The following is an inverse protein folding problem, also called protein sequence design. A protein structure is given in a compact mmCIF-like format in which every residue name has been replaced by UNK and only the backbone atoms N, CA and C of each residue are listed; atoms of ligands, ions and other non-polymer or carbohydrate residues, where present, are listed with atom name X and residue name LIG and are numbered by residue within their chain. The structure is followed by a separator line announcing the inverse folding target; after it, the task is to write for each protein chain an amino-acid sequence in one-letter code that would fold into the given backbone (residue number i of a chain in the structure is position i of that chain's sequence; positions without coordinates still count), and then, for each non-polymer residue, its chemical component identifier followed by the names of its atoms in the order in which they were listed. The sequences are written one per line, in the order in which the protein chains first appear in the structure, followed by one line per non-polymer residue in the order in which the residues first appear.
data_IF_253577683861
#
_entry.id   IF_253577683861
#
_cell.length_a   1.000
_cell.length_b   1.000
_cell.length_c   1.000
_cell.angle_alpha   90.00
_cell.angle_beta   90.00
_cell.angle_gamma   90.00
#
_symmetry.space_group_name_H-M   'P 1'
#
loop_
_entity.id
_entity.type
_entity.pdbx_description
1 polymer ?
#
# COMPACT_ATOMS: atom_id res chain seq x y z
N UNK A 1 2.08 -15.63 -35.44
CA UNK A 1 2.22 -14.59 -34.81
C UNK A 1 3.56 -14.21 -34.13
N UNK A 2 4.25 -12.85 -34.61
CA UNK A 2 5.83 -12.97 -33.99
C UNK A 2 6.08 -13.51 -31.97
N UNK A 3 6.67 -14.37 -31.79
CA UNK A 3 7.00 -14.56 -30.88
C UNK A 3 6.80 -13.14 -29.31
N UNK A 4 6.02 -13.34 -28.16
CA UNK A 4 6.11 -11.98 -27.60
C UNK A 4 7.29 -12.28 -26.57
N UNK A 5 8.60 -10.83 -26.77
CA UNK A 5 9.37 -10.61 -25.94
C UNK A 5 8.91 -9.91 -24.23
N UNK A 6 9.09 -10.55 -23.00
CA UNK A 6 9.32 -9.95 -22.01
C UNK A 6 10.51 -9.80 -21.31
N UNK A 7 10.73 -9.10 -20.58
CA UNK A 7 11.84 -8.33 -19.72
C UNK A 7 11.45 -8.42 -19.02
N UNK A 8 11.80 -9.04 -17.54
CA UNK A 8 11.34 -8.76 -16.00
C UNK A 8 12.25 -8.84 -14.94
N UNK A 9 12.30 -7.61 -14.93
CA UNK A 9 13.30 -7.10 -13.65
C UNK A 9 13.40 -7.63 -12.28
N UNK A 10 13.15 -9.01 -12.33
CA UNK A 10 13.31 -9.51 -11.25
C UNK A 10 13.35 -11.17 -11.71
N UNK A 11 13.82 -11.72 -10.20
CA UNK A 11 13.51 -13.31 -10.03
C UNK A 11 12.50 -14.22 -10.26
N UNK A 12 12.08 -14.95 -10.96
CA UNK A 12 11.01 -15.64 -11.22
C UNK A 12 11.15 -16.92 -11.10
N UNK A 13 10.21 -17.65 -9.75
CA UNK A 13 10.18 -19.21 -10.03
C UNK A 13 9.60 -20.02 -10.93
N UNK A 14 9.95 -21.33 -11.08
CA UNK A 14 9.29 -22.04 -12.19
C UNK A 14 7.54 -22.05 -12.45
N UNK A 15 6.78 -21.75 -11.26
CA UNK A 15 5.48 -21.74 -11.50
C UNK A 15 4.78 -20.30 -12.12
N UNK A 16 6.14 -19.42 -12.20
CA UNK A 16 5.48 -18.02 -12.83
C UNK A 16 5.42 -18.35 -14.08
N UNK A 17 6.67 -18.61 -14.72
CA UNK A 17 6.94 -18.82 -16.20
C UNK A 17 5.66 -19.93 -16.93
N UNK A 18 5.50 -20.89 -16.06
CA UNK A 18 4.01 -22.17 -16.32
C UNK A 18 2.90 -20.95 -16.49
N UNK A 19 2.87 -20.20 -15.68
CA UNK A 19 1.76 -19.26 -15.63
C UNK A 19 1.61 -17.78 -16.53
N UNK A 20 2.73 -17.57 -17.01
CA UNK A 20 2.65 -16.93 -18.49
C UNK A 20 2.78 -17.43 -19.49
N UNK A 21 3.40 -19.14 -19.67
CA UNK A 21 2.83 -19.67 -20.75
C UNK A 21 2.05 -20.25 -21.16
N UNK A 22 1.33 -20.64 -20.09
CA UNK A 22 -0.18 -20.93 -20.05
C UNK A 22 -1.29 -20.14 -20.68
N UNK A 23 -0.75 -18.88 -20.63
CA UNK A 23 -1.23 -17.88 -21.84
C UNK A 23 -0.88 -17.56 -22.88
N UNK A 24 1.14 -17.57 -23.29
CA UNK A 24 0.99 -17.51 -24.40
C UNK A 24 2.25 -18.49 -24.55
N UNK A 25 2.31 -19.54 -25.23
CA UNK A 25 3.21 -20.53 -25.14
C UNK A 25 4.47 -20.08 -25.66
N UNK A 26 4.66 -19.56 -26.49
CA UNK A 26 5.63 -19.23 -27.19
C UNK A 26 6.33 -17.90 -27.01
N UNK A 27 5.97 -17.38 -25.63
CA UNK A 27 6.53 -16.47 -24.92
C UNK A 27 8.34 -16.30 -24.59
N UNK A 28 9.02 -15.97 -25.38
CA UNK A 28 10.40 -15.58 -24.50
C UNK A 28 10.57 -14.04 -23.33
N UNK A 29 10.68 -15.40 -22.30
CA UNK A 29 11.04 -14.31 -20.92
C UNK A 29 12.02 -13.86 -20.47
N UNK A 30 12.75 -13.43 -19.68
CA UNK A 30 13.98 -12.90 -19.98
C UNK A 30 14.25 -12.25 -18.27
N UNK A 31 14.91 -12.69 -17.47
CA UNK A 31 15.09 -12.33 -16.00
C UNK A 31 16.03 -12.04 -16.03
N UNK A 32 16.15 -10.61 -15.36
CA UNK A 32 17.55 -10.44 -15.10
C UNK A 32 17.68 -8.96 -14.17
N UNK A 33 18.92 -8.05 -13.50
CA UNK A 33 18.70 -6.99 -12.97
C UNK A 33 18.69 -5.56 -13.79
N UNK A 34 18.14 -4.71 -13.04
CA UNK A 34 17.67 -3.31 -13.79
C UNK A 34 19.49 -3.04 -14.31
N UNK A 35 20.68 -3.43 -14.01
CA UNK A 35 21.71 -3.30 -14.63
C UNK A 35 22.36 -3.68 -15.99
N UNK A 36 21.91 -5.02 -16.18
CA UNK A 36 21.46 -6.05 -17.24
C UNK A 36 20.72 -5.74 -18.54
N UNK A 37 19.51 -5.33 -18.06
CA UNK A 37 18.48 -5.02 -18.88
C UNK A 37 18.76 -4.08 -19.91
N UNK A 38 19.66 -3.52 -19.90
CA UNK A 38 20.05 -2.70 -21.28
C UNK A 38 20.36 -3.62 -22.16
N UNK A 39 20.73 -4.85 -22.12
CA UNK A 39 21.32 -6.18 -22.99
C UNK A 39 20.23 -6.40 -23.81
N UNK A 40 18.47 -6.30 -22.96
CA UNK A 40 17.78 -7.41 -23.31
C UNK A 40 16.56 -6.42 -24.20
N UNK A 41 16.62 -4.85 -23.34
CA UNK A 41 15.27 -4.02 -23.61
C UNK A 41 14.95 -3.79 -25.59
N UNK A 42 15.98 -3.96 -25.81
CA UNK A 42 16.16 -3.41 -27.29
C UNK A 42 14.72 -4.03 -28.05
N UNK A 43 14.63 -5.15 -27.65
CA UNK A 43 13.66 -6.25 -28.57
C UNK A 43 12.35 -6.75 -27.62
N UNK A 44 12.33 -5.97 -26.17
CA UNK A 44 11.43 -6.57 -25.46
C UNK A 44 9.86 -5.49 -26.30
N UNK A 45 9.08 -6.35 -26.00
CA UNK A 45 7.43 -5.88 -26.01
C UNK A 45 6.97 -5.46 -24.88
N UNK A 46 7.05 -6.41 -23.69
CA UNK A 46 6.75 -6.08 -22.23
C UNK A 46 7.91 -5.93 -21.50
N UNK A 47 8.02 -5.11 -20.41
CA UNK A 47 8.51 -5.04 -19.14
C UNK A 47 8.27 -4.92 -18.09
N UNK A 48 8.31 -6.13 -16.85
CA UNK A 48 7.76 -6.27 -15.72
C UNK A 48 8.47 -5.51 -14.85
N UNK A 49 8.47 -4.37 -13.95
CA UNK A 49 9.33 -4.13 -13.04
C UNK A 49 8.79 -3.62 -11.85
N UNK A 50 9.57 -3.29 -10.02
CA UNK A 50 9.06 -3.10 -9.67
C UNK A 50 9.37 -1.68 -9.20
N UNK A 51 7.84 -0.82 -9.03
CA UNK A 51 8.02 0.12 -8.39
C UNK A 51 8.73 1.00 -8.02
N UNK A 52 9.63 0.93 -6.91
CA UNK A 52 10.76 1.12 -6.52
C UNK A 52 12.42 1.01 -6.85
N UNK A 53 12.01 1.12 -8.46
CA UNK A 53 13.17 0.93 -9.18
C UNK A 53 13.35 2.55 -9.28
N UNK A 54 14.84 2.66 -9.55
CA UNK A 54 15.07 4.25 -9.95
C UNK A 54 14.72 4.73 -11.66
N UNK A 55 14.10 6.16 -11.14
CA UNK A 55 13.42 6.54 -12.46
C UNK A 55 14.26 6.81 -13.61
N UNK A 56 15.49 7.22 -13.52
CA UNK A 56 16.31 7.29 -14.25
C UNK A 56 17.07 6.29 -15.09
N UNK A 57 16.70 4.87 -14.76
CA UNK A 57 17.40 3.99 -15.04
C UNK A 57 16.09 3.12 -15.64
N UNK A 58 15.03 3.19 -15.10
CA UNK A 58 13.87 2.84 -16.21
C UNK A 58 13.63 3.72 -17.15
N UNK A 59 13.66 5.02 -16.82
CA UNK A 59 13.55 6.15 -18.11
C UNK A 59 14.52 5.40 -19.66
N UNK A 60 15.79 5.29 -19.20
CA UNK A 60 17.06 4.98 -19.65
C UNK A 60 16.86 3.34 -20.52
N UNK A 61 15.75 2.69 -19.60
CA UNK A 61 15.32 1.37 -20.60
C UNK A 61 14.71 1.68 -21.92
N UNK A 62 13.32 2.71 -21.48
CA UNK A 62 12.38 3.07 -22.50
C UNK A 62 13.12 3.42 -23.53
N UNK A 63 13.96 4.28 -23.35
CA UNK A 63 14.83 5.28 -24.19
C UNK A 63 15.40 4.43 -25.50
N UNK A 64 16.02 3.30 -25.29
CA UNK A 64 16.67 2.31 -25.83
C UNK A 64 15.67 1.06 -26.15
N UNK A 65 14.39 1.33 -25.70
CA UNK A 65 13.85 0.15 -26.31
C UNK A 65 13.24 0.94 -27.33
N UNK A 66 12.42 -0.20 -28.83
CA UNK A 66 12.40 -0.27 -30.03
C UNK A 66 10.82 -0.50 -29.71
N UNK A 67 10.34 -2.00 -29.25
CA UNK A 67 9.22 -2.23 -29.52
C UNK A 67 8.36 -2.40 -28.50
N UNK A 68 8.92 -1.66 -27.15
CA UNK A 68 8.33 -1.65 -25.87
C UNK A 68 6.63 -1.11 -26.19
N UNK A 69 5.78 -1.58 -25.68
CA UNK A 69 4.69 -1.79 -25.91
C UNK A 69 3.92 -1.17 -24.47
N UNK A 70 3.87 -2.28 -23.64
CA UNK A 70 3.85 -2.15 -22.37
C UNK A 70 4.20 -2.27 -21.38
N UNK A 71 4.33 -1.52 -20.05
CA UNK A 71 5.11 -1.94 -18.53
C UNK A 71 4.37 -2.26 -17.59
N UNK A 72 4.28 -3.30 -17.00
CA UNK A 72 3.59 -4.04 -15.80
C UNK A 72 4.45 -3.32 -14.76
N UNK A 73 4.10 -2.60 -13.94
CA UNK A 73 4.51 -2.17 -12.34
C UNK A 73 4.21 -3.85 -11.65
N UNK A 74 5.07 -4.24 -10.88
CA UNK A 74 4.59 -5.62 -9.57
C UNK A 74 4.82 -4.50 -8.45
N UNK A 75 4.66 -3.21 -8.21
CA UNK A 75 3.97 -2.63 -7.10
C UNK A 75 2.64 -2.17 -7.45
N UNK A 76 2.01 -1.39 -6.53
CA UNK A 76 0.90 -0.62 -6.75
C UNK A 76 1.25 0.78 -7.05
N UNK A 77 2.32 1.25 -6.38
CA UNK A 77 2.77 2.80 -6.60
C UNK A 77 3.54 2.73 -8.06
N UNK A 78 3.28 4.01 -8.80
CA UNK A 78 3.98 3.95 -9.93
C UNK A 78 5.18 4.82 -10.29
N UNK A 79 4.92 5.69 -9.55
CA UNK A 79 5.50 6.97 -9.02
C UNK A 79 7.18 7.37 -10.30
N UNK A 80 7.70 6.21 -9.64
CA UNK A 80 8.93 6.07 -10.34
C UNK A 80 8.99 5.77 -12.37
N UNK A 81 7.89 5.26 -12.65
CA UNK A 81 7.59 5.24 -14.12
C UNK A 81 6.44 6.15 -14.57
N UNK A 82 6.71 7.62 -13.77
CA UNK A 82 5.81 8.63 -13.93
C UNK A 82 7.30 9.77 -14.65
N UNK A 83 8.02 9.11 -15.55
CA UNK A 83 8.83 10.33 -16.16
C UNK A 83 8.24 11.34 -17.73
N UNK A 84 8.88 12.09 -17.64
CA UNK A 84 8.09 12.52 -19.34
C UNK A 84 8.15 12.27 -20.28
N UNK A 85 9.26 10.92 -20.82
CA UNK A 85 9.39 10.00 -21.65
C UNK A 85 8.47 9.06 -21.68
N UNK A 86 7.89 8.63 -20.29
CA UNK A 86 6.98 7.58 -20.57
C UNK A 86 5.25 8.40 -20.28
N UNK A 87 5.44 9.48 -19.72
CA UNK A 87 3.76 10.14 -20.18
C UNK A 87 3.54 10.71 -21.06
N UNK A 88 4.82 10.56 -21.96
CA UNK A 88 4.00 11.23 -23.25
C UNK A 88 4.35 9.95 -24.68
N UNK A 89 4.64 8.92 -23.84
CA UNK A 89 4.64 7.58 -25.01
C UNK A 89 3.32 7.18 -25.58
N UNK A 90 3.03 6.04 -26.34
CA UNK A 90 2.09 5.39 -26.41
C UNK A 90 2.07 3.78 -26.00
N UNK A 91 3.34 4.05 -24.77
CA UNK A 91 3.39 2.52 -24.08
C UNK A 91 2.22 2.40 -22.94
N UNK A 92 1.53 1.52 -22.74
CA UNK A 92 0.84 1.20 -21.60
C UNK A 92 1.23 0.97 -20.45
N UNK A 93 1.04 1.42 -19.34
CA UNK A 93 1.14 1.33 -17.96
C UNK A 93 0.23 1.00 -17.32
N UNK A 94 0.15 -0.45 -16.54
CA UNK A 94 -0.57 -0.85 -15.71
C UNK A 94 0.71 -0.94 -14.26
N UNK A 95 0.10 -1.63 -13.31
CA UNK A 95 -0.18 -1.51 -11.81
C UNK A 95 -0.18 -3.06 -10.92
N UNK A 96 0.02 -3.37 -9.94
CA UNK A 96 -0.42 -4.33 -9.22
C UNK A 96 -1.56 -3.89 -8.19
N UNK A 97 -2.19 -3.12 -8.04
CA UNK A 97 -3.41 -2.59 -7.50
C UNK A 97 -4.32 -3.56 -7.20
N UNK A 98 -4.49 -3.85 -5.58
CA UNK A 98 -5.61 -5.18 -5.63
C UNK A 98 -5.18 -5.98 -5.20
N UNK A 99 -3.99 -6.25 -5.29
CA UNK A 99 -3.34 -7.45 -4.35
C UNK A 99 -2.63 -7.79 -3.35
N UNK A 100 -3.12 -6.08 -2.69
CA UNK A 100 -1.71 -6.13 -1.05
C UNK A 100 -2.65 -6.21 0.04
N UNK A 101 -4.06 -5.98 -0.40
CA UNK A 101 -5.42 -5.57 0.56
C UNK A 101 -5.31 -7.23 1.69
N UNK A 102 -5.01 -7.88 1.39
CA UNK A 102 -4.93 -9.20 2.44
C UNK A 102 -3.90 -8.91 3.89
N UNK A 103 -2.57 -9.00 3.40
CA UNK A 103 -1.58 -8.76 4.00
C UNK A 103 -1.64 -7.43 4.57
N UNK A 104 -1.70 -6.73 4.34
CA UNK A 104 -2.08 -4.88 4.81
C UNK A 104 -2.99 -4.86 5.64
N UNK A 105 -4.16 -5.27 5.69
CA UNK A 105 -5.51 -5.99 6.34
C UNK A 105 -5.12 -6.88 7.43
N UNK A 106 -4.06 -7.69 7.33
CA UNK A 106 -3.54 -8.33 8.30
C UNK A 106 -2.50 -7.78 9.33
N UNK A 107 -1.80 -7.23 8.88
CA UNK A 107 -0.59 -5.97 9.45
C UNK A 107 -1.33 -4.92 10.65
N UNK A 108 -2.61 -4.82 9.68
CA UNK A 108 -3.28 -3.17 10.56
C UNK A 108 -3.93 -3.98 12.24
N UNK A 109 -4.38 -5.67 11.35
CA UNK A 109 -5.20 -6.04 12.52
C UNK A 109 -3.67 -6.35 13.98
N UNK A 110 -2.87 -6.88 12.98
CA UNK A 110 -1.71 -6.90 14.03
C UNK A 110 -1.74 -5.96 15.03
N UNK A 111 -1.16 -4.80 14.72
CA UNK A 111 -1.23 -3.35 14.83
C UNK A 111 -2.24 -3.11 15.73
N UNK A 112 -3.48 -3.24 15.75
CA UNK A 112 -4.42 -2.94 16.29
C UNK A 112 -4.66 -4.41 17.94
N UNK A 113 -4.33 -5.54 17.63
CA UNK A 113 -4.23 -6.50 18.64
C UNK A 113 -3.03 -5.51 19.67
N UNK A 114 -1.82 -5.29 19.32
CA UNK A 114 -0.93 -5.31 19.94
C UNK A 114 -1.42 -4.08 20.76
N UNK A 115 -1.78 -3.03 20.23
CA UNK A 115 -2.47 -1.93 21.74
C UNK A 115 -3.21 -2.60 22.65
N UNK A 116 -4.60 -3.35 21.43
CA UNK A 116 -5.55 -3.84 22.59
C UNK A 116 -5.03 -4.83 23.87
N UNK A 117 -3.88 -5.61 23.51
CA UNK A 117 -3.62 -6.65 24.46
C UNK A 117 -2.20 -6.14 25.06
N UNK A 118 -1.27 -5.08 24.88
CA UNK A 118 -0.61 -4.54 25.15
C UNK A 118 0.93 -5.62 24.97
N UNK A 119 1.08 -5.77 23.45
CA UNK A 119 2.20 -6.86 23.85
C UNK A 119 3.50 -6.34 23.56
N UNK A 120 3.58 -4.76 23.20
CA UNK A 120 4.69 -4.53 23.83
C UNK A 120 5.54 -4.54 25.30
N UNK A 121 4.29 -4.30 26.24
CA UNK A 121 4.91 -3.91 27.66
C UNK A 121 4.93 -5.49 27.80
N UNK A 122 4.00 -6.56 27.59
CA UNK A 122 4.53 -8.21 27.74
C UNK A 122 6.42 -8.43 26.95
N UNK A 123 6.16 -7.88 26.23
CA UNK A 123 7.47 -8.02 25.29
C UNK A 123 8.74 -7.66 26.84
N UNK A 124 8.73 -6.54 27.06
CA UNK A 124 9.70 -5.57 27.64
C UNK A 124 9.39 -6.33 29.03
N UNK A 125 8.28 -6.95 29.74
CA UNK A 125 8.02 -7.92 31.14
C UNK A 125 9.30 -9.11 30.50
N UNK A 126 8.96 -9.86 29.85
CA UNK A 126 9.95 -10.62 29.61
C UNK A 126 10.91 -10.66 28.96
N UNK A 127 11.56 -9.79 28.77
CA UNK A 127 12.79 -9.40 28.54
C UNK A 127 13.75 -9.01 29.72
N UNK A 128 12.94 -8.54 31.08
CA UNK A 128 12.87 -8.07 32.36
C UNK A 128 12.91 -9.21 33.47
N UNK A 129 12.44 -10.26 32.77
CA UNK A 129 11.79 -11.33 33.90
C UNK A 129 11.01 -11.25 34.55
N UNK A 130 10.10 -10.16 34.27
CA UNK A 130 9.01 -9.48 35.38
C UNK A 130 7.85 -10.55 35.11
N UNK A 131 7.09 -11.12 36.23
CA UNK A 131 6.01 -11.34 35.99
C UNK A 131 4.84 -10.67 36.45
N UNK A 132 4.40 -9.88 35.24
CA UNK A 132 3.45 -8.78 35.87
C UNK A 132 2.18 -8.28 35.04
N UNK A 133 1.36 -8.08 35.23
CA UNK A 133 -0.22 -8.17 34.98
C UNK A 133 -0.43 -6.42 34.74
N UNK A 134 -1.44 -6.39 33.77
CA UNK A 134 -1.55 -4.84 32.90
C UNK A 134 -3.36 -4.82 33.00
N UNK A 135 -3.76 -3.44 32.21
CA UNK A 135 -5.16 -3.73 32.23
C UNK A 135 -4.95 -3.52 30.68
N UNK A 136 -5.72 -4.76 30.16
CA UNK A 136 -6.15 -5.24 29.24
C UNK A 136 -7.47 -4.47 28.62
N UNK A 137 -7.71 -4.49 26.97
CA UNK A 137 -8.68 -4.20 26.18
C UNK A 137 -9.16 -4.99 25.29
N UNK A 138 -9.69 -4.69 24.56
CA UNK A 138 -10.36 -6.05 22.92
C UNK A 138 -10.71 -4.81 22.04
N UNK A 139 -10.83 -5.74 20.88
CA UNK A 139 -11.31 -5.21 19.62
C UNK A 139 -12.88 -5.12 19.32
N UNK A 140 -13.92 -6.30 20.29
CA UNK A 140 -15.10 -6.65 20.12
C UNK A 140 -15.84 -5.09 20.46
N UNK A 141 -16.81 -5.17 19.66
CA UNK A 141 -17.61 -3.55 20.32
C UNK A 141 -16.99 -2.39 19.88
N UNK A 142 -15.97 -2.13 19.87
CA UNK A 142 -15.19 -1.31 19.40
C UNK A 142 -15.26 -0.92 17.45
N UNK A 143 -15.03 0.83 17.42
CA UNK A 143 -15.51 1.27 16.00
C UNK A 143 -14.14 1.14 15.25
N UNK A 144 -13.96 1.07 14.27
CA UNK A 144 -12.50 1.24 13.05
C UNK A 144 -13.38 2.59 12.03
N UNK A 145 -12.23 3.91 12.13
CA UNK A 145 -12.76 4.83 11.09
C UNK A 145 -11.79 4.59 10.28
N UNK A 146 -12.41 3.77 8.60
CA UNK A 146 -11.35 3.85 7.77
C UNK A 146 -11.27 4.87 6.60
N UNK A 147 -10.19 5.97 6.69
CA UNK A 147 -10.14 6.65 5.83
C UNK A 147 -9.33 6.32 3.87
N UNK A 148 -10.25 6.56 3.21
CA UNK A 148 -10.32 5.89 1.89
C UNK A 148 -10.53 4.66 1.93
N UNK A 149 -11.66 3.95 1.32
CA UNK A 149 -12.66 2.78 1.04
C UNK A 149 -11.94 2.30 -0.52
N UNK A 150 -10.88 2.37 -0.84
CA UNK A 150 -10.49 1.17 -1.76
C UNK A 150 -10.47 -0.30 -1.19
N UNK A 151 -9.86 -0.78 -2.62
CA UNK A 151 -9.49 -2.56 -2.33
C UNK A 151 -8.81 -2.59 -0.78
N UNK A 152 -7.79 -2.26 -0.14
CA UNK A 152 -7.25 -2.39 1.09
C UNK A 152 -8.07 -2.23 2.31
N UNK A 153 -8.86 -1.06 1.97
CA UNK A 153 -10.28 -0.32 3.10
C UNK A 153 -10.94 -1.32 2.71
N UNK A 154 -11.83 -2.12 1.97
CA UNK A 154 -12.73 -3.51 2.21
C UNK A 154 -12.22 -4.52 3.03
N UNK A 155 -10.95 -4.97 2.56
CA UNK A 155 -10.64 -6.00 2.99
C UNK A 155 -10.18 -6.28 4.82
N UNK A 156 -9.87 -4.29 5.09
CA UNK A 156 -9.72 -4.39 6.81
C UNK A 156 -11.14 -4.05 7.15
N UNK A 157 -11.99 -3.43 6.53
CA UNK A 157 -13.58 -3.25 6.89
C UNK A 157 -13.87 -4.94 7.25
N UNK A 158 -13.98 -6.25 5.89
CA UNK A 158 -14.14 -6.59 6.03
C UNK A 158 -13.74 -7.86 7.29
N UNK A 159 -12.29 -7.89 7.87
CA UNK A 159 -11.66 -8.89 9.03
C UNK A 159 -11.81 -7.83 10.11
N UNK A 160 -12.26 -7.07 9.98
CA UNK A 160 -12.35 -5.82 11.06
C UNK A 160 -14.44 -6.66 11.69
N UNK A 161 -15.31 -6.57 10.78
CA UNK A 161 -16.59 -7.25 10.89
C UNK A 161 -16.47 -8.48 11.71
N UNK A 162 -15.32 -9.43 11.33
CA UNK A 162 -15.52 -10.47 11.26
C UNK A 162 -14.63 -10.85 12.99
N UNK A 163 -14.14 -9.28 13.81
CA UNK A 163 -13.80 -9.31 15.16
C UNK A 163 -14.80 -8.60 16.03
N UNK A 164 -15.98 -8.55 15.40
CA UNK A 164 -16.92 -8.39 15.93
C UNK A 164 -17.01 -6.62 15.98
N UNK A 165 -16.62 -5.67 15.37
CA UNK A 165 -16.55 -4.21 14.86
C UNK A 165 -17.75 -3.84 14.81
N UNK A 166 -17.80 -2.58 15.02
CA UNK A 166 -17.91 -1.26 13.72
C UNK A 166 -17.35 -1.00 12.98
N UNK A 167 -17.46 -0.76 11.89
CA UNK A 167 -17.04 -0.38 10.60
C UNK A 167 -17.71 0.50 10.00
N UNK A 168 -16.89 1.79 9.89
CA UNK A 168 -17.18 2.85 9.65
C UNK A 168 -16.18 3.53 8.58
N UNK A 169 -16.94 4.15 7.31
CA UNK A 169 -15.31 4.53 6.05
C UNK A 169 -16.02 5.78 5.77
N UNK A 170 -14.59 6.08 5.24
CA UNK A 170 -15.03 7.62 4.10
C UNK A 170 -14.67 7.27 3.06
N UNK A 171 -14.91 7.74 2.16
CA UNK A 171 -15.17 7.46 0.92
C UNK A 171 -15.70 8.62 -0.25
N UNK A 172 -15.32 9.18 -1.19
CA UNK A 172 -15.64 10.10 -2.47
C UNK A 172 -17.07 10.21 -2.49
N UNK A 173 -17.40 9.02 -2.78
CA UNK A 173 -18.76 8.52 -3.66
C UNK A 173 -19.54 7.40 -2.60
N UNK A 174 -20.61 8.10 -1.69
CA UNK A 174 -21.71 6.94 -1.20
C UNK A 174 -22.06 5.69 -1.96
N UNK A 175 -21.58 4.75 -1.99
CA UNK A 175 -22.34 3.59 -2.74
C UNK A 175 -22.41 2.62 -1.72
N UNK A 176 -23.65 1.77 -1.29
CA UNK A 176 -23.15 0.71 -0.20
C UNK A 176 -22.34 -0.24 -0.18
N UNK A 177 -21.79 -0.42 0.78
CA UNK A 177 -20.41 -1.28 0.80
C UNK A 177 -20.68 -2.33 1.96
N UNK A 178 -20.30 -3.86 1.40
CA UNK A 178 -20.17 -4.72 1.89
C UNK A 178 -19.31 -4.47 3.24
N UNK A 179 -20.04 -4.85 4.32
CA UNK A 179 -18.66 -5.13 5.90
C UNK A 179 -18.61 -3.70 6.55
N UNK A 180 -19.30 -2.74 5.85
CA UNK A 180 -19.53 -1.02 6.45
C UNK A 180 -21.11 -1.35 7.25
N UNK A 181 -21.10 -0.59 8.16
CA UNK A 181 -22.19 0.06 9.10
C UNK A 181 -22.70 1.29 8.69
N UNK A 182 -21.53 2.23 8.45
CA UNK A 182 -21.64 3.71 8.04
C UNK A 182 -20.56 4.41 7.12
N UNK A 183 -21.21 5.13 6.26
CA UNK A 183 -20.41 5.95 5.76
C UNK A 183 -20.06 7.23 5.54
N UNK A 184 -19.33 7.78 5.32
CA UNK A 184 -18.78 9.23 5.77
C UNK A 184 -18.46 9.72 3.97
N UNK A 185 -19.18 11.24 3.85
CA UNK A 185 -18.28 11.62 2.51
C UNK A 185 -16.96 12.71 3.32
N UNK A 186 -16.16 13.34 2.23
CA UNK A 186 -15.04 14.04 2.59
C UNK A 186 -15.50 14.98 3.65
N UNK A 187 -16.67 15.25 3.84
CA UNK A 187 -17.08 16.88 4.50
C UNK A 187 -17.09 16.86 6.01
N UNK A 188 -17.46 14.84 6.13
CA UNK A 188 -17.91 14.45 7.61
C UNK A 188 -17.04 13.59 7.88
N UNK A 189 -15.75 13.83 7.58
CA UNK A 189 -14.35 12.92 7.97
C UNK A 189 -14.42 13.37 9.31
N UNK A 190 -14.38 14.59 9.79
CA UNK A 190 -13.83 15.21 11.17
C UNK A 190 -15.17 14.16 12.31
N UNK A 191 -16.84 13.98 11.42
CA UNK A 191 -17.29 13.36 12.37
C UNK A 191 -17.33 11.80 12.45
N UNK A 192 -16.65 11.55 11.55
CA UNK A 192 -16.29 9.63 11.54
C UNK A 192 -14.96 9.49 12.59
N UNK A 193 -14.48 10.53 12.11
CA UNK A 193 -12.88 10.29 13.13
C UNK A 193 -13.75 10.54 14.67
N UNK A 194 -14.36 11.20 15.41
CA UNK A 194 -14.92 11.73 16.58
C UNK A 194 -15.66 10.75 17.01
N UNK A 195 -15.92 9.50 16.42
CA UNK A 195 -16.59 7.85 16.81
C UNK A 195 -15.79 6.92 16.70
N UNK A 196 -14.58 7.19 15.94
CA UNK A 196 -13.45 5.96 15.53
C UNK A 196 -12.67 5.34 17.16
N UNK A 197 -12.57 4.65 17.94
CA UNK A 197 -11.46 4.50 18.63
C UNK A 197 -10.24 3.86 17.66
N UNK A 198 -9.76 3.20 16.70
CA UNK A 198 -9.63 3.17 15.52
C UNK A 198 -9.40 3.86 14.28
N UNK A 199 -8.42 4.62 13.78
CA UNK A 199 -8.48 5.12 12.50
C UNK A 199 -7.54 4.63 11.70
N UNK A 200 -7.69 4.48 10.47
CA UNK A 200 -6.80 3.48 9.07
C UNK A 200 -6.45 4.30 8.31
N UNK A 201 -5.38 4.81 7.71
CA UNK A 201 -5.63 5.65 6.27
C UNK A 201 -5.01 4.80 5.03
N UNK A 202 -5.88 4.65 4.60
CA UNK A 202 -5.64 3.85 2.96
C UNK A 202 -5.95 4.90 2.01
N UNK A 203 -5.46 5.93 2.31
CA UNK A 203 -5.67 7.14 0.58
C UNK A 203 -4.97 7.11 -0.34
N UNK A 204 -4.50 7.02 -1.54
CA UNK A 204 -3.86 7.62 -2.26
C UNK A 204 -2.81 8.62 -1.92
N UNK A 205 -1.74 8.90 -1.95
CA UNK A 205 -1.24 10.61 -1.91
C UNK A 205 -1.52 11.18 -2.89
N UNK A 206 -2.21 12.70 -2.93
CA UNK A 206 -2.12 13.33 -3.86
C UNK A 206 -2.56 15.21 -3.29
N UNK A 207 -2.18 16.25 -4.25
CA UNK A 207 -2.49 17.29 -3.69
C UNK A 207 -3.44 17.32 -2.46
N UNK A 208 -4.46 17.14 -3.10
CA UNK A 208 -5.98 17.06 -1.66
C UNK A 208 -5.33 16.27 -0.28
N UNK A 209 -4.78 15.03 -0.19
CA UNK A 209 -4.62 14.00 0.76
C UNK A 209 -3.36 14.52 1.47
N UNK A 210 -2.43 14.96 0.77
CA UNK A 210 -0.84 15.74 1.05
C UNK A 210 -0.93 16.09 2.90
N UNK A 211 -0.50 16.08 3.75
CA UNK A 211 -0.79 16.73 5.23
C UNK A 211 -2.29 16.84 5.54
N UNK A 212 -3.01 16.04 5.23
CA UNK A 212 -4.51 15.84 5.47
C UNK A 212 -4.14 15.84 6.89
N UNK A 213 -3.81 14.67 7.52
CA UNK A 213 -3.70 15.03 8.95
C UNK A 213 -2.75 15.60 9.64
N UNK A 214 -3.44 16.70 9.78
CA UNK A 214 -2.73 17.51 10.61
C UNK A 214 -3.32 17.78 12.43
N UNK A 215 -2.67 18.69 12.90
CA UNK A 215 -2.58 18.92 14.60
C UNK A 215 -4.80 18.86 14.69
N UNK A 216 -5.05 19.77 14.03
CA UNK A 216 -6.69 19.87 13.96
C UNK A 216 -7.46 18.85 13.88
N UNK A 217 -7.01 18.17 12.38
CA UNK A 217 -7.47 17.08 12.23
C UNK A 217 -7.41 16.04 13.71
N UNK A 218 -6.54 15.40 14.13
CA UNK A 218 -5.86 15.19 15.06
C UNK A 218 -6.71 15.25 16.13
N UNK A 219 -7.26 17.02 16.31
CA UNK A 219 -7.65 17.03 17.73
C UNK A 219 -9.64 16.41 17.55
N UNK A 220 -10.01 15.92 16.41
CA UNK A 220 -11.07 15.81 15.55
C UNK A 220 -11.45 14.13 16.69
N UNK A 221 -10.05 13.68 16.62
CA UNK A 221 -10.32 12.09 16.97
C UNK A 221 -10.32 12.10 18.58
N UNK A 222 -10.69 11.08 19.07
CA UNK A 222 -10.86 10.75 20.55
C UNK A 222 -9.56 10.67 21.53
N UNK A 223 -9.59 11.00 22.26
CA UNK A 223 -8.10 11.02 22.93
C UNK A 223 -7.80 9.22 23.36
N UNK A 224 -9.13 9.04 23.98
CA UNK A 224 -8.39 7.10 23.98
C UNK A 224 -8.34 6.53 22.26
N UNK A 225 -8.21 6.97 21.12
CA UNK A 225 -7.85 6.63 19.92
C UNK A 225 -7.29 6.17 19.62
N UNK A 226 -6.66 5.34 18.41
CA UNK A 226 -4.99 5.05 17.64
C UNK A 226 -5.20 5.24 16.30
N UNK A 227 -4.20 6.14 15.79
CA UNK A 227 -4.05 6.51 14.70
C UNK A 227 -2.85 5.55 14.01
N UNK A 228 -3.30 4.89 12.54
CA UNK A 228 -2.61 3.84 11.70
C UNK A 228 -2.44 4.50 10.25
N UNK A 229 -1.32 4.59 9.86
CA UNK A 229 -0.74 5.12 8.35
C UNK A 229 -0.44 4.04 7.80
N UNK A 230 -0.82 3.28 6.94
CA UNK A 230 -0.26 2.11 6.22
C UNK A 230 -0.70 2.49 4.54
N UNK A 231 -0.79 4.25 4.15
CA UNK A 231 -0.95 4.50 2.83
C UNK A 231 0.99 4.93 2.20
N UNK A 232 0.31 5.84 2.62
CA UNK A 232 2.19 7.33 2.42
C UNK A 232 1.90 8.16 3.12
N UNK A 233 3.57 8.09 3.54
CA UNK A 233 4.14 9.24 4.47
C UNK A 233 3.55 10.80 5.05
N UNK A 234 3.90 11.20 3.22
CA UNK A 234 3.35 12.78 3.31
C UNK A 234 1.76 12.93 3.46
N UNK A 235 1.08 11.90 3.90
CA UNK A 235 -0.24 12.41 4.08
C UNK A 235 -0.22 13.03 5.17
N UNK A 236 0.42 12.62 6.23
CA UNK A 236 0.46 13.43 8.00
C UNK A 236 1.08 14.06 7.97
N UNK A 237 1.18 15.39 8.57
CA UNK A 237 2.25 16.17 9.29
C UNK A 237 2.67 15.61 10.08
N UNK A 238 4.03 14.83 10.30
CA UNK A 238 4.83 14.05 11.32
C UNK A 238 5.52 15.06 12.41
N UNK A 239 5.23 16.27 12.51
CA UNK A 239 5.41 17.00 13.46
C UNK A 239 4.17 17.52 14.33
N UNK A 240 3.14 17.65 13.26
CA UNK A 240 1.64 17.52 13.82
C UNK A 240 1.83 16.41 15.01
N UNK A 241 1.75 15.02 14.18
CA UNK A 241 1.79 14.00 14.91
C UNK A 241 2.70 13.84 16.25
N UNK A 242 3.55 14.19 16.42
CA UNK A 242 4.11 14.08 17.60
C UNK A 242 4.10 15.00 18.56
N UNK A 243 3.68 15.98 17.97
CA UNK A 243 2.83 16.99 18.86
C UNK A 243 1.22 16.55 19.68
N UNK A 244 0.94 15.61 18.60
CA UNK A 244 -0.42 15.06 19.14
C UNK A 244 -0.22 13.55 20.34
N UNK A 245 0.81 13.36 19.96
CA UNK A 245 1.36 11.88 20.73
C UNK A 245 1.63 12.34 22.17
N UNK A 246 2.56 13.54 21.99
CA UNK A 246 3.43 14.64 23.55
C UNK A 246 2.02 15.23 24.33
N UNK A 247 1.13 15.66 23.58
CA UNK A 247 0.72 16.31 24.36
C UNK A 247 -0.87 15.19 24.82
N UNK A 248 -0.85 14.05 25.03
CA UNK A 248 -1.83 12.97 24.56
C UNK A 248 -3.16 13.46 24.14
N UNK A 249 -3.36 14.13 22.63
CA UNK A 249 -4.77 14.30 21.94
C UNK A 249 -4.81 12.63 21.62
N UNK A 250 -4.36 12.14 21.09
CA UNK A 250 -3.81 10.77 21.18
C UNK A 250 -3.63 9.64 21.84
N UNK A 251 -4.20 8.25 21.69
CA UNK A 251 -3.71 7.33 22.53
C UNK A 251 -2.08 7.22 22.31
N UNK A 252 -2.07 7.06 21.00
CA UNK A 252 -1.05 6.26 20.36
C UNK A 252 -0.88 6.39 18.87
N UNK A 253 -0.02 5.56 18.36
CA UNK A 253 -0.40 6.00 16.67
C UNK A 253 0.59 4.52 16.19
N UNK A 254 0.26 4.09 15.04
CA UNK A 254 1.41 2.96 13.61
C UNK A 254 1.45 3.88 12.67
N UNK A 255 2.86 3.68 12.24
CA UNK A 255 2.88 4.49 11.00
C UNK A 255 4.40 3.21 10.22
N UNK A 256 3.23 2.64 9.39
CA UNK A 256 4.35 1.91 8.15
C UNK A 256 4.99 2.49 7.04
N UNK A 257 4.71 4.10 7.15
CA UNK A 257 5.22 4.59 5.80
C UNK A 257 5.11 6.25 6.62
N UNK A 258 6.47 6.51 6.17
CA UNK A 258 7.40 7.91 6.70
C UNK A 258 7.42 8.78 5.21
N UNK A 259 7.51 10.21 5.76
CA UNK A 259 7.47 11.15 4.73
C UNK A 259 9.12 11.11 3.88
N UNK A 260 9.97 10.81 4.42
CA UNK A 260 11.35 10.49 4.59
C UNK A 260 11.34 8.99 4.56
N UNK A 261 11.73 8.10 3.55
CA UNK A 261 12.44 6.89 3.39
C UNK A 261 13.51 6.05 3.25
N UNK A 262 14.44 5.86 3.43
CA UNK A 262 14.43 4.96 5.20
C UNK A 262 14.29 6.33 6.01
N UNK A 263 13.84 5.47 7.19
CA UNK A 263 13.33 6.64 8.23
C UNK A 263 14.56 7.36 8.68
N UNK A 264 15.18 8.64 8.85
CA UNK A 264 16.48 8.88 9.37
C UNK A 264 16.42 8.61 10.89
N UNK A 265 17.83 8.41 10.91
CA UNK A 265 18.10 7.78 12.46
C UNK A 265 17.98 9.23 13.48
N UNK A 266 17.84 10.42 13.18
CA UNK A 266 17.92 11.47 14.09
C UNK A 266 16.32 11.39 13.77
N UNK A 267 15.78 11.06 13.66
CA UNK A 267 14.13 11.31 13.57
C UNK A 267 13.53 11.11 14.52
N UNK A 268 12.88 12.21 15.41
CA UNK A 268 12.28 12.05 16.22
C UNK A 268 10.61 11.36 16.92
N UNK A 269 10.65 10.51 15.36
CA UNK A 269 9.42 9.42 15.53
C UNK A 269 10.24 8.17 16.27
N UNK A 270 11.77 8.13 16.40
CA UNK A 270 11.91 6.70 17.26
C UNK A 270 11.67 6.87 18.32
N UNK A 271 12.01 7.84 19.50
CA UNK A 271 11.56 8.30 20.32
C UNK A 271 10.47 8.34 21.38
N UNK A 272 9.12 8.49 20.21
CA UNK A 272 7.91 8.45 20.77
C UNK A 272 7.46 6.73 21.12
N UNK A 273 7.38 6.61 22.69
CA UNK A 273 6.94 6.01 23.40
C UNK A 273 5.69 4.95 22.84
N UNK A 274 4.84 5.75 22.94
CA UNK A 274 3.58 6.00 21.91
C UNK A 274 2.88 5.16 20.65
N UNK A 275 4.40 4.95 19.61
CA UNK A 275 4.34 5.26 18.42
C UNK A 275 4.98 3.62 18.06
N UNK A 276 3.99 2.58 17.07
CA UNK A 276 4.63 1.63 16.83
C UNK A 276 5.11 1.41 15.13
N UNK A 277 6.54 1.48 14.76
CA UNK A 277 7.17 1.74 13.52
C UNK A 277 7.27 0.62 12.64
N UNK A 278 7.08 0.48 11.48
CA UNK A 278 7.24 -0.77 10.70
C UNK A 278 7.57 -0.26 9.63
N UNK A 279 9.12 -0.78 8.86
CA UNK A 279 10.05 -0.02 8.06
C UNK A 279 9.02 -0.68 6.39
N UNK A 280 8.20 0.16 6.07
CA UNK A 280 6.97 0.42 4.96
C UNK A 280 6.61 -1.18 4.38
N UNK A 281 6.21 -2.32 5.27
CA UNK A 281 6.45 -3.42 5.15
C UNK A 281 5.15 -4.20 5.00
N UNK A 282 3.96 -3.92 5.17
CA UNK A 282 2.50 -3.84 5.52
C UNK A 282 1.62 -4.77 3.82
N UNK A 283 2.76 -4.43 3.04
CA UNK A 283 2.21 -5.68 2.12
C UNK A 283 3.13 -6.33 1.44
N UNK A 284 3.96 -7.06 2.25
CA UNK A 284 5.39 -7.70 1.85
C UNK A 284 4.27 -9.32 2.07
N UNK A 285 4.79 -10.16 1.74
CA UNK A 285 3.88 -11.42 2.20
C UNK A 285 4.73 -12.35 1.03
N UNK A 286 4.70 -14.01 1.62
CA UNK A 286 5.51 -14.67 0.38
C UNK A 286 4.72 -15.11 -0.94
N UNK A 287 3.26 -14.84 -0.54
CA UNK A 287 2.55 -14.68 -1.98
C UNK A 287 2.41 -12.99 -2.74
N UNK A 288 3.24 -12.66 -2.57
CA UNK A 288 2.91 -11.11 -3.22
C UNK A 288 3.24 -11.50 -4.43
N UNK A 289 4.63 -12.37 -4.88
CA UNK A 289 4.80 -12.28 -6.77
C UNK A 289 3.69 -13.29 -7.15
N UNK A 290 3.09 -14.24 -6.43
CA UNK A 290 2.19 -15.18 -7.03
C UNK A 290 0.87 -14.17 -7.40
N UNK A 291 0.32 -13.54 -6.87
CA UNK A 291 -0.55 -12.97 -6.62
C UNK A 291 -0.53 -12.06 -7.86
N UNK A 292 0.88 -10.89 -8.17
CA UNK A 292 1.26 -10.32 -9.05
C UNK A 292 1.56 -10.39 -10.06
N UNK A 293 2.09 -12.01 -10.50
CA UNK A 293 2.08 -12.95 -11.64
C UNK A 293 0.75 -13.25 -11.96
N UNK A 294 -0.40 -13.51 -11.21
CA UNK A 294 -1.72 -13.75 -11.84
C UNK A 294 -2.02 -12.50 -12.19
N UNK A 295 -2.12 -11.39 -11.87
CA UNK A 295 -2.83 -10.15 -12.04
C UNK A 295 -2.60 -9.94 -13.14
N UNK A 296 -1.03 -9.79 -13.64
CA UNK A 296 -0.11 -9.71 -14.71
C UNK A 296 -0.77 -10.85 -15.73
N UNK A 297 -1.00 -12.18 -15.96
CA UNK A 297 -1.16 -13.50 -16.96
C UNK A 297 -2.68 -12.65 -16.89
N UNK A 298 -3.99 -11.96 -16.26
CA UNK A 298 -4.94 -11.60 -16.22
C UNK A 298 -5.05 -10.56 -17.31
N UNK A 299 -4.17 -9.29 -16.89
CA UNK A 299 -3.85 -8.18 -17.70
C UNK A 299 -3.50 -8.91 -19.26
N UNK A 300 -2.00 -9.63 -19.31
CA UNK A 300 -2.06 -10.30 -20.68
C UNK A 300 -3.08 -10.77 -21.80
N UNK A 301 -3.99 -11.69 -21.13
CA UNK A 301 -5.27 -12.11 -21.51
C UNK A 301 -6.11 -10.64 -22.22
N UNK A 302 -6.04 -10.09 -21.81
CA UNK A 302 -6.72 -8.03 -22.10
C UNK A 302 -5.89 -8.04 -23.06
N UNK A 303 -4.51 -7.61 -22.94
CA UNK A 303 -3.59 -7.00 -23.68
C UNK A 303 -3.82 -7.83 -25.29
N UNK A 304 -3.61 -9.40 -24.85
CA UNK A 304 -3.74 -10.08 -26.56
C UNK A 304 -4.88 -9.81 -26.75
N UNK A 305 -6.23 -9.87 -26.70
CA UNK A 305 -7.49 -9.35 -27.04
C UNK A 305 -7.92 -8.05 -27.42
N UNK A 306 -6.91 -6.85 -27.64
CA UNK A 306 -6.71 -5.83 -27.56
C UNK A 306 -8.02 -5.01 -26.45
N UNK A 307 -8.20 -5.48 -25.25
CA UNK A 307 -9.44 -5.25 -24.06
C UNK A 307 -8.50 -4.63 -23.29
N UNK A 308 -9.58 -3.44 -22.74
CA UNK A 308 -8.81 -2.62 -21.71
C UNK A 308 -8.44 -3.68 -20.50
N UNK A 309 -7.12 -2.71 -19.70
CA UNK A 309 -6.34 -3.71 -19.14
C UNK A 309 -6.85 -3.72 -17.50
N UNK A 310 -6.92 -4.39 -16.37
CA UNK A 310 -7.71 -4.15 -15.21
C UNK A 310 -7.29 -3.34 -14.32
N UNK A 311 -5.45 -2.61 -14.45
CA UNK A 311 -5.10 -2.11 -13.19
C UNK A 311 -4.02 -0.94 -14.67
N UNK A 312 -5.05 -0.84 -15.76
CA UNK A 312 -4.51 0.27 -16.47
C UNK A 312 -4.79 1.71 -15.67
N UNK A 313 -3.22 2.57 -15.87
CA UNK A 313 -2.98 3.73 -15.35
C UNK A 313 -3.36 5.01 -16.03
N UNK A 314 -4.08 6.11 -15.38
CA UNK A 314 -3.67 7.48 -16.00
C UNK A 314 -2.63 8.19 -15.84
N UNK A 315 -1.58 8.08 -17.39
CA UNK A 315 -0.41 8.24 -16.55
C UNK A 315 -0.27 9.85 -16.09
N UNK A 316 -1.27 10.78 -16.86
CA UNK A 316 -1.66 12.25 -16.05
C UNK A 316 -2.23 12.07 -15.03
N UNK A 317 -2.61 11.54 -14.22
CA UNK A 317 -3.39 11.33 -12.94
C UNK A 317 -2.46 10.59 -12.07
N UNK A 318 -1.24 9.43 -12.41
CA UNK A 318 -0.75 8.40 -11.89
C UNK A 318 -1.57 7.92 -10.72
N UNK A 319 -1.95 7.44 -11.48
CA UNK A 319 -3.40 6.08 -10.66
C UNK A 319 -4.33 6.02 -11.63
#
# INVERSE_FOLDING_TARGET
MSSLNIVVLNNLANRHFTAIHDVVPDTNIITCSIEEAPNFIEGADILIAWGWQPQDKLENLVLKSKNLKWIHSLSAGVENFLSSTIINSDILLSNSRGIHGIPMAEHVLAIMLSFTRQLEFFFNSQKAKLWQRTKLDELYGKTIGIVGLGSIGREIAKRAKGLGMQVYANKRTLTKELFVDQLFDQEQLSEMLAEADFVVVTLPLTDDTRNLFNLELFKTMKKSSYFINISRGAIVNEDDLITALNNKIIQGAALDVFQTEPLPDNSPLWEQENLIITPHISSLSPQYLDRAIKLFCENLKKYLSSSELLTLIDKEKGY
#
